data_IF_087456370657
#
_entry.id   IF_087456370657
#
_cell.length_a   1.000
_cell.length_b   1.000
_cell.length_c   1.000
_cell.angle_alpha   90.00
_cell.angle_beta   90.00
_cell.angle_gamma   90.00
#
_symmetry.space_group_name_H-M   'P 1'
#
loop_
_entity.id
_entity.type
_entity.pdbx_description
1 polymer ?
#
# COMPACT_ATOMS: atom_id res chain seq x y z
N UNK A 1 12.46 2.22 -2.16
CA UNK A 1 12.23 2.69 -1.33
C UNK A 1 11.48 1.57 -0.07
N UNK A 2 10.69 0.62 -0.24
CA UNK A 2 9.97 -0.77 0.13
C UNK A 2 9.45 -1.84 -0.81
N UNK A 3 9.38 -2.70 -0.56
CA UNK A 3 8.69 -3.23 -2.20
C UNK A 3 7.44 -4.03 -0.88
N UNK A 4 6.77 -4.35 -2.05
CA UNK A 4 5.20 -4.85 -1.43
C UNK A 4 5.57 -6.52 -2.33
N UNK A 5 5.81 -7.62 -1.62
CA UNK A 5 5.17 -8.81 -2.01
C UNK A 5 3.58 -9.46 -1.97
N UNK A 6 3.32 -9.96 -3.33
CA UNK A 6 2.10 -10.26 -3.40
C UNK A 6 1.85 -11.73 -2.78
N UNK A 7 1.55 -11.68 -1.51
CA UNK A 7 1.26 -13.56 -1.16
C UNK A 7 -0.16 -13.89 -1.08
N UNK A 8 -1.54 -13.30 -1.60
CA UNK A 8 -2.61 -13.89 -1.59
C UNK A 8 -2.59 -15.00 -2.98
N UNK A 9 -3.15 -16.19 -2.77
CA UNK A 9 -2.50 -17.26 -3.38
C UNK A 9 -3.75 -17.46 -4.42
N UNK A 10 -5.03 -16.96 -4.38
CA UNK A 10 -6.08 -17.59 -4.84
C UNK A 10 -6.68 -16.46 -5.93
N UNK A 11 -6.29 -15.55 -5.66
CA UNK A 11 -6.61 -14.43 -6.65
C UNK A 11 -5.30 -13.76 -7.71
N UNK A 12 -4.44 -13.72 -7.24
CA UNK A 12 -3.17 -13.28 -7.32
C UNK A 12 -1.81 -14.20 -7.60
N UNK A 13 -1.78 -15.27 -7.47
CA UNK A 13 -1.10 -16.33 -7.10
C UNK A 13 0.14 -16.49 -6.68
N UNK A 14 0.16 -15.49 -5.64
CA UNK A 14 1.44 -15.23 -4.76
C UNK A 14 1.85 -16.15 -3.62
N UNK A 15 2.18 -16.56 -2.64
CA UNK A 15 2.85 -17.23 -1.80
C UNK A 15 3.86 -16.22 -0.68
N UNK A 16 3.99 -16.73 0.62
CA UNK A 16 4.72 -16.10 1.50
C UNK A 16 5.98 -17.01 1.05
N UNK A 17 6.18 -18.20 0.62
CA UNK A 17 7.25 -18.96 0.32
C UNK A 17 8.46 -17.60 -0.75
N UNK A 18 7.40 -16.97 -2.03
CA UNK A 18 7.96 -15.97 -2.77
C UNK A 18 8.29 -14.71 -1.82
N UNK A 19 7.71 -14.11 -0.44
CA UNK A 19 7.89 -12.79 -0.06
C UNK A 19 9.46 -13.81 0.82
N UNK A 20 9.52 -14.71 1.42
CA UNK A 20 11.10 -15.14 2.06
C UNK A 20 12.00 -15.14 0.87
N UNK A 21 11.47 -15.34 -0.43
CA UNK A 21 12.68 -15.23 -1.31
C UNK A 21 12.90 -13.70 -1.37
N UNK A 22 12.09 -13.21 -1.67
CA UNK A 22 12.15 -11.70 -1.95
C UNK A 22 13.33 -11.04 -0.81
N UNK A 23 12.84 -11.50 0.82
CA UNK A 23 13.11 -10.77 1.68
C UNK A 23 14.94 -11.26 1.79
N UNK A 24 15.35 -12.29 1.36
CA UNK A 24 16.78 -13.35 1.30
C UNK A 24 17.41 -12.09 -0.19
N UNK A 25 16.86 -11.32 -0.96
CA UNK A 25 17.31 -10.49 -2.22
C UNK A 25 17.70 -9.22 -1.53
N UNK A 26 16.92 -8.61 -0.84
CA UNK A 26 16.78 -7.36 -0.70
C UNK A 26 16.69 -7.17 0.80
N UNK A 27 17.89 -5.52 1.10
CA UNK A 27 17.16 -4.95 2.92
C UNK A 27 16.61 -4.12 2.75
N UNK A 28 15.35 -3.83 1.73
CA UNK A 28 14.42 -2.92 2.05
C UNK A 28 13.12 -3.17 3.01
N UNK A 29 12.26 -2.33 3.44
CA UNK A 29 10.95 -2.78 4.20
C UNK A 29 10.30 -3.74 3.48
N UNK A 30 9.72 -4.59 3.74
CA UNK A 30 8.89 -5.84 2.80
C UNK A 30 7.06 -5.71 3.44
N UNK A 31 6.54 -5.49 2.83
CA UNK A 31 4.97 -5.69 2.68
C UNK A 31 4.89 -6.91 2.27
N UNK A 32 3.93 -7.55 2.79
CA UNK A 32 3.16 -8.73 2.71
C UNK A 32 1.80 -8.29 2.61
N UNK A 33 1.65 -7.93 0.73
CA UNK A 33 0.13 -7.81 -0.04
C UNK A 33 -0.59 -9.39 0.40
N UNK A 34 -1.35 -8.87 1.57
CA UNK A 34 -2.41 -10.20 1.18
C UNK A 34 -3.72 -9.50 1.69
N UNK A 35 -4.76 -10.36 1.86
CA UNK A 35 -6.38 -10.08 2.42
C UNK A 35 -6.48 -10.56 4.15
N UNK A 36 -5.79 -9.70 4.71
CA UNK A 36 -5.64 -9.82 6.24
C UNK A 36 -7.04 -9.76 7.11
N UNK A 37 -7.27 -10.86 7.41
CA UNK A 37 -8.83 -11.09 8.12
C UNK A 37 -8.53 -11.63 9.46
N UNK A 38 -7.70 -12.51 9.83
CA UNK A 38 -7.42 -12.76 11.18
C UNK A 38 -6.06 -12.49 11.86
N UNK A 39 -5.74 -12.45 12.73
CA UNK A 39 -4.84 -12.39 13.65
C UNK A 39 -3.20 -13.06 13.30
N UNK A 40 -3.75 -14.57 12.94
CA UNK A 40 -2.89 -15.55 12.92
C UNK A 40 -1.87 -14.97 11.70
N UNK A 41 -2.49 -14.48 10.67
CA UNK A 41 -2.21 -14.06 9.14
C UNK A 41 -0.82 -13.26 9.50
N UNK A 42 -0.90 -12.16 10.32
CA UNK A 42 -0.24 -10.77 11.26
C UNK A 42 1.18 -12.03 11.71
N UNK A 43 0.80 -13.00 12.30
CA UNK A 43 1.89 -13.85 13.30
C UNK A 43 2.65 -13.93 11.32
N UNK A 44 2.03 -14.87 11.11
CA UNK A 44 2.71 -15.62 9.68
C UNK A 44 3.39 -14.89 8.97
N UNK A 45 2.70 -13.50 8.66
CA UNK A 45 3.51 -12.40 7.37
C UNK A 45 5.03 -11.85 8.06
N UNK A 46 4.72 -12.30 9.92
CA UNK A 46 5.68 -11.63 10.43
C UNK A 46 7.29 -12.83 10.43
N UNK A 47 6.64 -13.76 10.64
CA UNK A 47 7.76 -15.18 10.57
C UNK A 47 8.31 -15.04 9.05
N UNK A 48 7.73 -14.88 8.11
CA UNK A 48 8.33 -14.68 6.65
C UNK A 48 9.07 -13.19 6.62
N UNK A 49 9.29 -12.22 7.40
CA UNK A 49 10.01 -11.33 7.53
C UNK A 49 9.21 -10.10 6.37
N UNK A 50 7.99 -9.82 6.88
CA UNK A 50 7.14 -8.97 6.49
C UNK A 50 7.53 -7.80 7.87
N UNK A 51 7.96 -6.48 7.43
CA UNK A 51 7.93 -5.43 8.33
C UNK A 51 6.53 -4.47 8.25
N UNK A 52 5.53 -4.85 7.36
CA UNK A 52 3.77 -4.11 7.03
C UNK A 52 3.56 -4.97 6.35
N UNK A 53 2.07 -5.07 6.91
CA UNK A 53 0.44 -5.32 6.27
C UNK A 53 -0.32 -4.28 6.12
N UNK A 54 -1.22 -4.77 4.80
CA UNK A 54 -2.31 -3.73 4.48
C UNK A 54 -3.47 -4.52 5.32
N UNK A 55 -4.38 -3.12 5.96
CA UNK A 55 -5.57 -3.90 6.46
C UNK A 55 -6.79 -3.01 5.62
N UNK A 56 -7.72 -3.95 5.06
CA UNK A 56 -8.55 -3.16 4.02
C UNK A 56 -9.75 -2.97 4.80
N UNK A 57 -10.30 -1.47 4.91
CA UNK A 57 -10.77 -1.21 5.70
C UNK A 57 -12.22 -1.69 5.28
N UNK A 58 -12.97 -1.30 3.84
CA UNK A 58 -13.97 -1.80 3.57
C UNK A 58 -14.42 -3.52 3.89
N UNK A 59 -13.60 -4.42 3.93
CA UNK A 59 -14.39 -5.56 4.42
C UNK A 59 -14.55 -5.57 5.87
N UNK A 60 -13.38 -5.38 6.62
CA UNK A 60 -13.59 -4.91 8.27
C UNK A 60 -14.78 -4.31 8.76
N UNK A 61 -15.35 -4.82 9.89
CA UNK A 61 -16.12 -4.06 10.64
C UNK A 61 -15.11 -3.41 11.79
N UNK A 62 -15.47 -2.72 12.48
CA UNK A 62 -14.56 -1.34 13.00
C UNK A 62 -13.67 -1.82 14.38
N UNK A 63 -14.43 -3.23 15.07
CA UNK A 63 -13.84 -3.52 16.28
C UNK A 63 -12.69 -4.80 15.64
N UNK A 64 -13.06 -5.18 14.71
CA UNK A 64 -12.00 -6.34 14.11
C UNK A 64 -10.73 -5.76 13.11
N UNK A 65 -10.87 -4.35 12.45
CA UNK A 65 -10.14 -3.43 12.01
C UNK A 65 -9.02 -3.13 13.38
N UNK A 66 -9.55 -2.31 14.96
CA UNK A 66 -8.55 -2.27 15.34
C UNK A 66 -8.09 -3.49 16.08
N UNK A 67 -8.78 -4.44 16.58
CA UNK A 67 -8.06 -5.60 16.84
C UNK A 67 -6.95 -5.83 15.94
N UNK A 68 -6.68 -6.06 14.94
CA UNK A 68 -5.70 -6.47 13.96
C UNK A 68 -4.62 -4.79 13.68
N UNK A 69 -5.25 -3.87 13.86
CA UNK A 69 -4.33 -3.27 14.03
C UNK A 69 -3.26 -2.79 15.18
N UNK A 70 -4.38 -3.34 16.48
CA UNK A 70 -3.26 -3.23 17.62
C UNK A 70 -2.56 -4.81 17.56
N UNK A 71 -2.74 -5.69 16.84
CA UNK A 71 -2.06 -6.89 17.03
C UNK A 71 -0.72 -6.58 15.62
N UNK A 72 -0.69 -5.93 14.75
CA UNK A 72 0.23 -5.90 13.47
C UNK A 72 1.17 -5.24 14.79
N UNK A 73 0.99 -3.70 15.61
CA UNK A 73 1.79 -3.06 15.79
C UNK A 73 2.60 -3.58 17.40
N UNK A 74 1.62 -4.37 18.33
CA UNK A 74 2.32 -5.31 18.84
C UNK A 74 3.96 -6.02 18.70
N UNK A 75 3.44 -6.29 17.78
CA UNK A 75 4.39 -7.44 16.56
C UNK A 75 5.48 -6.47 16.35
N UNK A 76 5.81 -5.12 16.37
CA UNK A 76 6.66 -3.66 15.63
C UNK A 76 5.85 -4.22 14.24
N UNK A 77 5.25 -4.43 13.39
CA UNK A 77 4.81 -3.88 12.00
C UNK A 77 3.95 -3.30 12.01
N UNK A 78 4.31 -2.63 10.43
CA UNK A 78 3.48 -1.29 10.49
C UNK A 78 2.35 -1.72 9.72
N UNK A 79 1.33 -1.06 9.98
CA UNK A 79 -0.45 -1.93 9.56
C UNK A 79 -0.54 -0.39 8.49
N UNK A 80 -0.90 -0.44 7.51
CA UNK A 80 -1.24 0.50 6.22
C UNK A 80 -2.75 0.50 6.08
N UNK A 81 -3.37 1.36 6.52
CA UNK A 81 -5.05 1.17 5.92
C UNK A 81 -5.05 1.73 5.10
N UNK A 82 -5.94 0.60 4.06
CA UNK A 82 -6.42 0.48 2.41
C UNK A 82 -7.79 1.08 2.64
N UNK A 83 -7.85 1.72 1.85
CA UNK A 83 -9.14 2.68 1.89
C UNK A 83 -9.54 2.79 0.46
N UNK A 84 -10.88 2.91 -0.39
CA UNK A 84 -10.93 3.44 -1.33
C UNK A 84 -12.55 4.22 -1.32
N UNK A 85 -12.62 4.88 0.08
CA UNK A 85 -13.98 5.71 0.02
C UNK A 85 -13.48 6.57 1.17
N UNK A 86 -14.00 7.89 1.11
CA UNK A 86 -13.79 8.93 2.34
C UNK A 86 -14.21 8.42 3.39
N UNK A 87 -15.42 7.49 3.11
CA UNK A 87 -16.23 7.16 4.84
C UNK A 87 -14.80 5.50 5.63
N UNK A 88 -14.71 5.14 4.48
CA UNK A 88 -13.63 4.00 5.00
C UNK A 88 -12.19 4.86 5.63
N UNK A 89 -11.79 5.93 5.33
CA UNK A 89 -10.97 7.00 5.49
C UNK A 89 -11.21 7.50 6.51
N UNK A 90 -12.30 7.84 6.83
CA UNK A 90 -12.99 8.67 8.11
C UNK A 90 -12.51 7.17 9.50
N UNK A 91 -13.18 6.00 9.29
CA UNK A 91 -12.86 4.46 9.53
C UNK A 91 -11.35 4.66 10.20
N UNK A 92 -10.42 4.51 9.34
CA UNK A 92 -9.56 4.22 9.63
C UNK A 92 -8.68 5.47 10.60
N UNK A 93 -8.66 6.70 10.15
CA UNK A 93 -8.41 7.82 10.64
C UNK A 93 -9.34 7.99 12.60
N UNK A 94 -10.20 7.72 12.94
CA UNK A 94 -10.94 7.05 14.32
C UNK A 94 -10.18 6.02 15.11
N UNK A 95 -9.40 5.13 14.47
CA UNK A 95 -9.07 4.29 14.95
C UNK A 95 -7.71 4.42 14.89
N UNK A 96 -6.63 5.69 14.54
CA UNK A 96 -5.50 6.30 15.03
C UNK A 96 -4.24 5.98 13.74
N UNK A 97 -4.67 5.30 13.07
CA UNK A 97 -3.52 4.74 11.63
C UNK A 97 -2.98 5.78 11.40
N UNK A 98 -1.30 5.61 11.75
CA UNK A 98 -0.24 6.84 10.98
C UNK A 98 -0.09 6.72 9.29
N UNK A 99 -0.51 5.51 8.26
CA UNK A 99 -0.71 5.30 7.34
C UNK A 99 -1.59 4.34 6.45
N UNK A 100 -2.13 5.60 5.84
CA UNK A 100 -3.31 4.99 4.40
C UNK A 100 -3.02 5.01 3.09
N UNK A 101 -3.37 4.28 2.69
CA UNK A 101 -3.28 3.69 1.15
C UNK A 101 -4.61 4.25 0.34
N UNK A 102 -4.87 4.72 -0.65
CA UNK A 102 -6.17 5.12 -1.09
C UNK A 102 -5.96 3.90 -2.46
N UNK A 103 -6.55 2.89 -3.03
CA UNK A 103 -6.75 2.21 -3.39
C UNK A 103 -7.52 2.50 -4.62
N UNK A 104 -6.83 2.83 -5.71
CA UNK A 104 -7.72 3.22 -6.90
C UNK A 104 -8.71 2.15 -7.52
N UNK A 105 -8.42 0.88 -7.17
CA UNK A 105 -9.02 -0.19 -7.93
C UNK A 105 -10.29 -0.93 -6.83
N UNK A 106 -11.44 -0.62 -7.64
CA UNK A 106 -12.55 -1.10 -6.60
C UNK A 106 -13.12 -2.71 -6.55
N UNK A 107 -13.11 -3.61 -5.47
CA UNK A 107 -13.25 -4.39 -5.61
C UNK A 107 -14.56 -4.99 -6.07
N UNK A 108 -15.54 -4.75 -6.27
CA UNK A 108 -16.81 -5.41 -6.82
C UNK A 108 -16.42 -5.85 -8.58
N UNK A 109 -16.46 -4.60 -9.03
CA UNK A 109 -16.13 -4.28 -10.32
C UNK A 109 -14.80 -4.08 -11.41
N UNK A 110 -14.00 -4.58 -10.32
CA UNK A 110 -12.23 -4.61 -10.90
C UNK A 110 -12.55 -3.29 -11.96
N UNK A 111 -12.86 -2.28 -11.40
CA UNK A 111 -12.87 -0.81 -12.09
C UNK A 111 -11.57 -0.12 -11.69
N UNK A 112 -10.82 0.77 -12.31
CA UNK A 112 -10.15 1.65 -11.52
C UNK A 112 -10.39 3.13 -11.93
N UNK A 113 -10.69 3.44 -10.65
CA UNK A 113 -10.96 5.06 -10.18
C UNK A 113 -9.65 5.87 -10.53
N UNK A 114 -8.98 6.36 -11.34
CA UNK A 114 -7.91 7.44 -11.52
C UNK A 114 -7.99 8.52 -10.40
N UNK A 115 -9.72 8.92 -9.79
CA UNK A 115 -9.62 10.28 -9.25
C UNK A 115 -9.36 9.74 -7.78
N UNK A 116 -9.36 8.74 -7.51
CA UNK A 116 -9.54 8.46 -6.16
C UNK A 116 -8.84 8.52 -4.94
N UNK A 117 -7.61 8.83 -5.29
CA UNK A 117 -6.69 9.61 -4.68
C UNK A 117 -6.81 10.83 -4.37
N UNK A 118 -6.69 11.81 -5.86
CA UNK A 118 -7.78 13.11 -5.27
C UNK A 118 -8.64 13.83 -4.36
N UNK A 119 -9.75 12.26 -4.75
CA UNK A 119 -10.89 12.62 -4.03
C UNK A 119 -10.85 12.67 -2.28
N UNK A 120 -10.06 11.32 -1.83
CA UNK A 120 -9.91 11.03 -0.70
C UNK A 120 -9.19 12.12 0.00
N UNK A 121 -7.26 12.18 -0.60
CA UNK A 121 -6.05 12.41 0.33
C UNK A 121 -6.32 14.06 1.25
N UNK A 122 -7.03 14.68 0.04
CA UNK A 122 -7.63 16.23 1.02
C UNK A 122 -8.13 16.23 2.27
N UNK A 123 -8.63 15.05 2.64
CA UNK A 123 -9.67 14.66 4.03
C UNK A 123 -8.38 14.17 4.87
N UNK A 124 -7.21 13.45 4.47
CA UNK A 124 -6.40 12.89 5.36
C UNK A 124 -5.18 13.64 5.83
N UNK A 125 -5.23 14.62 7.64
CA UNK A 125 -4.37 14.79 8.62
C UNK A 125 -2.79 14.70 7.58
N UNK A 126 -2.37 16.16 7.79
CA UNK A 126 -0.79 16.14 6.93
C UNK A 126 0.07 15.45 7.93
N UNK A 127 -0.27 14.92 9.00
CA UNK A 127 0.72 13.85 9.85
C UNK A 127 0.18 12.00 9.34
N UNK A 128 -0.60 11.90 8.71
CA UNK A 128 -0.83 10.69 8.08
C UNK A 128 0.34 10.56 6.67
N UNK A 129 0.55 9.22 6.62
CA UNK A 129 1.15 9.10 5.80
C UNK A 129 -0.08 8.98 4.54
N UNK A 130 0.69 9.07 3.38
CA UNK A 130 -0.43 8.80 2.07
C UNK A 130 0.34 8.55 0.87
N UNK A 131 -0.61 7.38 0.90
CA UNK A 131 0.12 6.46 -0.05
C UNK A 131 -0.66 6.29 -1.25
N UNK A 132 -0.82 6.53 -2.79
CA UNK A 132 -1.44 6.61 -3.56
C UNK A 132 -1.20 4.63 -4.16
N UNK A 133 -2.48 4.46 -4.45
CA UNK A 133 -2.28 2.49 -4.29
C UNK A 133 -3.24 2.46 -6.24
N UNK A 134 -2.40 1.75 -6.81
CA UNK A 134 -3.25 1.42 -8.59
C UNK A 134 -3.19 2.83 -9.21
N UNK A 135 -3.38 2.20 -10.31
CA UNK A 135 -3.72 3.49 -11.52
C UNK A 135 -2.19 4.85 -12.24
N UNK A 136 -0.80 4.42 -11.07
CA UNK A 136 0.02 4.69 -11.38
C UNK A 136 0.56 3.96 -12.20
N UNK A 137 1.43 4.21 -13.65
CA UNK A 137 2.28 4.37 -15.30
C UNK A 137 2.87 4.67 -15.26
N UNK A 138 2.58 5.90 -15.42
CA UNK A 138 3.70 6.93 -16.11
C UNK A 138 4.73 7.71 -14.78
N UNK A 139 5.98 8.22 -15.33
CA UNK A 139 6.23 9.09 -14.01
C UNK A 139 5.48 10.50 -14.04
N UNK A 140 4.83 11.01 -15.08
CA UNK A 140 3.73 11.95 -14.99
C UNK A 140 2.38 11.55 -14.04
N UNK A 141 2.18 10.17 -14.29
CA UNK A 141 0.68 9.62 -13.13
C UNK A 141 1.54 9.95 -11.75
N UNK A 142 2.76 9.84 -11.18
CA UNK A 142 3.39 9.53 -9.73
C UNK A 142 3.30 11.05 -9.93
N UNK A 143 4.08 12.03 -10.70
CA UNK A 143 4.03 13.57 -10.57
C UNK A 143 2.40 13.95 -9.73
N UNK A 144 1.56 13.44 -10.52
CA UNK A 144 -0.35 14.01 -10.46
C UNK A 144 -0.28 13.41 -8.76
N UNK A 145 0.11 12.46 -8.84
CA UNK A 145 -0.43 11.76 -7.37
C UNK A 145 0.57 12.68 -6.59
N UNK A 146 1.96 12.82 -6.22
CA UNK A 146 2.65 13.57 -5.72
C UNK A 146 2.02 15.24 -5.39
N UNK A 147 1.47 16.09 -6.49
CA UNK A 147 0.89 17.13 -6.50
C UNK A 147 -0.58 17.16 -5.73
N UNK A 148 -1.02 15.93 -5.37
CA UNK A 148 -2.58 15.89 -4.77
C UNK A 148 -1.86 15.26 -3.41
N UNK A 149 -0.58 15.28 -3.10
CA UNK A 149 -0.02 15.29 -1.73
C UNK A 149 0.32 13.74 -1.37
N UNK A 150 0.51 12.93 -2.17
CA UNK A 150 0.96 11.47 -1.82
C UNK A 150 2.41 11.81 -1.56
N UNK A 151 2.53 10.89 0.02
CA UNK A 151 3.80 10.96 0.27
C UNK A 151 4.92 9.74 -0.23
N UNK A 152 4.15 8.80 -0.73
CA UNK A 152 4.41 7.55 -1.44
C UNK A 152 3.64 6.52 -2.61
N UNK A 153 4.32 6.38 -3.48
CA UNK A 153 3.14 5.55 -4.33
C UNK A 153 3.47 3.99 -4.77
N UNK A 154 2.52 3.15 -4.55
CA UNK A 154 2.76 1.71 -5.02
C UNK A 154 2.56 1.63 -6.53
N UNK A 155 3.75 1.37 -7.10
CA UNK A 155 3.13 0.29 -8.66
C UNK A 155 3.61 -0.44 -8.95
N UNK A 156 3.12 -1.57 -9.22
CA UNK A 156 3.37 -2.90 -9.61
C UNK A 156 2.87 -3.44 -11.14
N UNK A 157 1.63 -3.15 -11.81
CA UNK A 157 1.00 -3.65 -12.82
C UNK A 157 1.83 -2.52 -13.29
N UNK A 158 1.91 -1.75 -14.09
CA UNK A 158 2.92 -0.89 -14.97
C UNK A 158 4.24 -1.53 -15.21
N UNK A 159 5.50 -1.87 -14.11
CA UNK A 159 6.42 -2.17 -13.62
C UNK A 159 6.58 -3.85 -14.41
N UNK A 160 5.56 -4.53 -14.23
CA UNK A 160 5.30 -5.93 -14.53
C UNK A 160 5.29 -6.44 -15.85
N UNK A 161 4.31 -5.22 -16.40
CA UNK A 161 4.01 -5.40 -17.66
C UNK A 161 5.43 -4.66 -18.68
N UNK A 162 6.25 -4.34 -18.29
CA UNK A 162 7.31 -3.41 -19.19
C UNK A 162 8.42 -4.43 -19.62
N UNK A 163 8.38 -4.93 -20.80
CA UNK A 163 9.33 -5.40 -21.89
C UNK A 163 11.04 -5.34 -20.83
N UNK A 164 11.19 -4.22 -20.18
CA UNK A 164 12.31 -4.28 -19.60
C UNK A 164 11.97 -3.48 -17.83
N UNK A 165 12.07 -4.35 -16.67
CA UNK A 165 11.45 -3.99 -15.67
C UNK A 165 12.35 -3.34 -14.96
N UNK A 166 13.55 -3.24 -15.06
CA UNK A 166 14.70 -2.55 -14.26
C UNK A 166 14.26 -1.04 -15.01
N UNK A 167 14.49 -0.89 -16.22
CA UNK A 167 14.27 0.25 -17.07
C UNK A 167 12.81 1.04 -16.63
N UNK A 168 11.86 0.50 -16.43
CA UNK A 168 10.61 1.18 -15.88
C UNK A 168 10.61 1.31 -14.53
N UNK A 169 11.03 0.34 -13.89
CA UNK A 169 11.60 0.92 -12.39
C UNK A 169 12.29 1.89 -11.73
N UNK A 170 13.32 2.18 -12.70
CA UNK A 170 14.57 3.18 -12.70
C UNK A 170 13.44 4.97 -13.38
N UNK A 171 12.88 4.45 -14.06
CA UNK A 171 11.93 5.37 -14.39
C UNK A 171 10.95 5.84 -13.36
N UNK A 172 10.28 5.65 -12.89
CA UNK A 172 9.14 5.70 -11.58
C UNK A 172 10.39 6.12 -10.67
N UNK A 173 11.22 5.46 -10.26
CA UNK A 173 12.27 5.77 -9.30
C UNK A 173 12.65 7.17 -9.14
N UNK A 174 13.10 7.36 -10.40
CA UNK A 174 13.82 8.94 -10.79
C UNK A 174 12.70 10.12 -10.83
N UNK A 175 11.46 9.79 -11.24
CA UNK A 175 9.93 10.53 -11.14
C UNK A 175 10.01 10.93 -10.06
N UNK A 176 9.87 10.08 -8.36
CA UNK A 176 9.81 10.08 -7.55
C UNK A 176 10.96 10.96 -6.55
N UNK A 177 11.73 11.52 -7.23
CA UNK A 177 12.86 12.54 -6.67
C UNK A 177 12.91 13.89 -7.52
N UNK A 178 11.84 13.84 -8.50
CA UNK A 178 11.70 15.29 -9.24
C UNK A 178 11.40 16.28 -8.07
N UNK A 179 11.87 17.50 -8.59
CA UNK A 179 11.78 18.58 -7.09
C UNK A 179 10.05 19.11 -7.41
N UNK A 180 9.25 18.77 -8.19
CA UNK A 180 7.35 18.95 -7.94
C UNK A 180 7.34 17.16 -7.32
N UNK A 181 7.83 16.78 -6.85
CA UNK A 181 7.46 15.55 -5.73
C UNK A 181 7.99 16.20 -4.27
N UNK A 182 7.14 17.06 -3.49
CA UNK A 182 7.38 17.19 -2.32
C UNK A 182 7.64 15.93 -1.34
N UNK A 183 9.53 16.43 -0.58
CA UNK A 183 9.63 15.29 0.61
C UNK A 183 9.26 15.68 1.92
N UNK A 184 8.66 15.08 2.67
CA UNK A 184 9.09 14.98 4.19
C UNK A 184 10.51 15.23 4.54
N UNK A 185 10.86 15.74 5.12
CA UNK A 185 11.86 16.01 5.77
C UNK A 185 10.97 15.72 7.43
#
# INVERSE_FOLDING_TARGET
HLIACQTERLRFDGSLADMAQAREAVELPMVCRDVIVDPYQIHEARCYGADAIPLQVGILDQARFEALLDRAESLGMAAVAEVRTPEEADRALRAGVSVVAVNSWTFDTNNLNRNAFAEIAPGLPSEVIKISLGGVATPRDLINAASCGADAVLAAEAVMAAGDVLSATRSLATAGQHPACPSRR
#
